data_IF_722966616026
#
_entry.id   IF_722966616026
#
_cell.length_a   1.000
_cell.length_b   1.000
_cell.length_c   1.000
_cell.angle_alpha   90.00
_cell.angle_beta   90.00
_cell.angle_gamma   90.00
#
_symmetry.space_group_name_H-M   'P 1'
#
loop_
_entity.id
_entity.type
_entity.pdbx_description
1 polymer ?
#
# COMPACT_ATOMS: atom_id res chain seq x y z
N UNK A 1 18.33 34.83 -61.28
CA UNK A 1 16.99 34.34 -60.67
C UNK A 1 17.62 33.02 -60.49
N UNK A 2 16.91 32.66 -58.99
CA UNK A 2 16.88 31.11 -58.80
C UNK A 2 17.55 30.80 -57.20
N UNK A 3 16.45 31.32 -55.90
CA UNK A 3 16.91 31.11 -55.08
C UNK A 3 16.92 29.72 -54.43
N UNK A 4 17.69 28.74 -53.73
CA UNK A 4 17.86 27.98 -52.96
C UNK A 4 19.01 28.38 -51.89
N UNK A 5 18.41 28.60 -50.68
CA UNK A 5 17.56 27.83 -49.31
C UNK A 5 18.37 27.33 -48.63
N UNK A 6 18.88 27.60 -47.44
CA UNK A 6 19.63 26.45 -46.72
C UNK A 6 18.99 26.09 -45.81
N UNK A 7 18.36 24.94 -45.38
CA UNK A 7 17.89 24.83 -44.08
C UNK A 7 18.87 24.31 -42.92
N UNK A 8 18.71 25.18 -42.21
CA UNK A 8 19.17 24.65 -40.88
C UNK A 8 18.03 23.23 -40.29
N UNK A 9 19.25 22.26 -40.17
CA UNK A 9 18.74 21.27 -39.32
C UNK A 9 18.93 21.15 -38.27
N UNK A 10 18.40 21.79 -37.10
CA UNK A 10 18.20 21.42 -35.56
C UNK A 10 17.60 20.06 -35.89
N UNK A 11 18.38 19.07 -35.31
CA UNK A 11 18.26 17.77 -34.40
C UNK A 11 17.82 18.21 -33.21
N UNK A 12 16.38 18.04 -32.99
CA UNK A 12 15.80 18.02 -31.94
C UNK A 12 15.94 16.17 -31.25
N UNK A 13 16.92 16.46 -30.57
CA UNK A 13 16.94 15.04 -30.08
C UNK A 13 16.05 14.63 -28.90
N UNK A 14 14.58 14.28 -29.59
CA UNK A 14 13.78 13.25 -28.37
C UNK A 14 14.30 12.69 -27.82
N UNK A 15 15.20 12.65 -26.57
CA UNK A 15 15.59 11.46 -25.33
C UNK A 15 14.26 10.85 -25.63
N UNK A 16 14.44 9.77 -25.77
CA UNK A 16 13.34 8.53 -25.73
C UNK A 16 13.23 8.18 -24.46
N UNK A 17 13.00 8.73 -23.36
CA UNK A 17 13.55 7.98 -22.08
C UNK A 17 12.68 6.38 -22.06
N UNK A 18 13.44 5.33 -22.41
CA UNK A 18 12.98 4.38 -22.29
C UNK A 18 13.20 3.72 -21.12
N UNK A 19 11.39 3.37 -20.87
CA UNK A 19 11.48 2.93 -19.51
C UNK A 19 11.84 1.90 -19.24
N UNK A 20 12.97 1.85 -18.10
CA UNK A 20 13.34 0.78 -17.62
C UNK A 20 12.04 0.34 -16.67
N UNK A 21 11.93 -0.88 -16.61
CA UNK A 21 11.08 -1.59 -15.54
C UNK A 21 12.04 -0.99 -14.05
N UNK A 22 10.65 -0.98 -13.36
CA UNK A 22 11.66 0.44 -12.00
C UNK A 22 11.89 -0.91 -10.88
N UNK A 23 12.80 -1.40 -10.66
CA UNK A 23 12.97 -2.08 -9.57
C UNK A 23 12.64 -1.88 -8.38
N UNK A 24 11.52 -2.89 -8.01
CA UNK A 24 10.93 -2.61 -6.64
C UNK A 24 11.69 -2.39 -5.54
N UNK A 25 11.29 -1.31 -4.89
CA UNK A 25 11.94 -0.45 -3.53
C UNK A 25 12.04 -1.83 -2.98
N UNK A 26 13.72 -2.27 -2.04
CA UNK A 26 13.38 -2.95 -0.89
C UNK A 26 12.77 -2.09 0.09
N UNK A 27 11.86 -2.63 1.07
CA UNK A 27 10.94 -1.88 2.14
C UNK A 27 11.67 -2.81 3.53
N UNK A 28 11.96 -2.04 4.53
CA UNK A 28 12.14 -2.44 5.57
C UNK A 28 11.37 -3.50 6.69
N UNK A 29 12.07 -4.10 7.24
CA UNK A 29 11.67 -5.16 7.75
C UNK A 29 10.44 -4.64 8.95
N UNK A 30 9.99 -5.41 9.50
CA UNK A 30 9.07 -4.69 11.21
C UNK A 30 9.75 -3.96 11.72
N UNK A 31 9.60 -3.23 12.70
CA UNK A 31 10.30 -2.78 13.59
C UNK A 31 11.75 -1.65 13.64
N UNK A 32 11.94 -1.66 12.33
CA UNK A 32 13.40 -1.17 11.57
C UNK A 32 13.00 0.22 10.81
N UNK A 33 13.33 0.84 11.87
CA UNK A 33 13.12 2.03 11.44
C UNK A 33 14.51 2.73 11.10
N UNK A 34 14.81 3.76 10.35
CA UNK A 34 15.94 4.27 9.91
C UNK A 34 15.98 5.84 10.84
N UNK A 35 17.50 6.38 11.00
CA UNK A 35 17.71 7.62 11.53
C UNK A 35 17.19 8.68 11.03
N UNK A 36 17.19 8.50 9.39
CA UNK A 36 16.41 9.78 8.53
C UNK A 36 14.96 9.13 8.61
N UNK A 37 14.69 8.38 8.57
CA UNK A 37 13.43 8.54 9.26
C UNK A 37 12.61 9.42 10.49
N UNK A 38 13.14 8.97 11.62
CA UNK A 38 12.97 9.41 12.94
C UNK A 38 13.86 11.10 12.82
N UNK A 39 14.77 11.24 11.89
CA UNK A 39 15.20 12.78 11.79
C UNK A 39 14.21 13.81 10.94
N UNK A 40 13.07 13.00 10.24
CA UNK A 40 12.20 14.28 9.17
C UNK A 40 11.67 14.30 9.91
N UNK A 41 11.33 15.91 9.81
CA UNK A 41 10.37 16.86 10.53
C UNK A 41 9.86 17.74 9.47
N UNK A 42 9.86 17.50 8.41
CA UNK A 42 9.27 17.97 6.64
C UNK A 42 9.41 17.12 5.69
N UNK A 43 8.14 16.94 4.57
CA UNK A 43 8.33 16.04 3.88
C UNK A 43 8.22 16.82 2.61
N UNK A 44 9.19 16.99 1.36
CA UNK A 44 9.98 17.76 0.47
C UNK A 44 9.00 18.15 -0.54
N UNK A 45 8.22 16.94 -1.15
CA UNK A 45 7.12 16.86 -2.08
C UNK A 45 5.68 17.50 -1.43
N UNK A 46 5.54 17.39 -0.27
CA UNK A 46 3.85 18.12 0.35
C UNK A 46 4.84 18.73 1.92
N UNK A 47 5.32 20.15 1.57
CA UNK A 47 5.92 20.40 2.93
C UNK A 47 5.04 21.08 3.77
N UNK A 48 3.73 21.31 3.39
CA UNK A 48 2.72 21.54 4.78
C UNK A 48 2.30 19.76 4.81
N UNK A 49 2.48 18.55 4.61
CA UNK A 49 2.27 17.30 4.88
C UNK A 49 2.44 17.45 6.60
N UNK A 50 1.21 17.19 7.01
CA UNK A 50 1.22 16.73 8.59
C UNK A 50 1.70 15.92 9.18
N UNK A 51 1.79 14.38 7.84
CA UNK A 51 2.17 13.29 8.41
C UNK A 51 2.49 12.56 7.13
N UNK A 52 3.13 11.47 6.65
CA UNK A 52 3.08 10.92 5.74
C UNK A 52 3.25 9.47 5.72
N UNK A 53 2.73 8.88 4.59
CA UNK A 53 2.69 7.14 4.28
C UNK A 53 4.39 7.09 4.01
N UNK A 54 5.45 6.56 4.74
CA UNK A 54 6.57 6.27 4.32
C UNK A 54 6.58 5.17 3.52
N UNK A 55 5.38 3.80 3.53
CA UNK A 55 5.00 2.59 2.65
C UNK A 55 3.48 2.27 3.46
N UNK A 56 2.95 1.81 2.43
CA UNK A 56 1.73 1.01 2.58
C UNK A 56 2.47 -0.45 1.46
N UNK A 57 1.95 -1.40 2.14
CA UNK A 57 2.36 -2.41 1.76
C UNK A 57 1.07 -3.62 1.87
N UNK A 58 0.33 -4.46 0.48
CA UNK A 58 -0.81 -5.17 1.04
C UNK A 58 -0.04 -6.50 -0.34
N UNK A 59 0.15 -7.57 0.17
CA UNK A 59 0.29 -8.98 -0.09
C UNK A 59 -0.50 -9.81 0.01
N UNK A 60 -1.52 -10.22 -0.84
CA UNK A 60 -2.05 -10.80 -1.10
C UNK A 60 -1.67 -12.51 -1.28
N UNK A 61 -2.51 -13.53 -1.00
CA UNK A 61 -1.97 -14.84 -1.58
C UNK A 61 -3.18 -15.51 -1.50
N UNK A 62 -3.32 -16.00 -2.68
CA UNK A 62 -4.09 -17.46 -3.08
C UNK A 62 -3.17 -18.68 -2.24
N UNK A 63 -4.00 -19.03 -1.23
CA UNK A 63 -3.78 -20.29 -0.57
C UNK A 63 -4.41 -21.91 -0.70
N UNK A 64 -4.49 -22.96 -0.11
CA UNK A 64 -5.18 -24.32 -0.33
C UNK A 64 -4.59 -25.10 1.21
N UNK A 65 -5.89 -25.04 1.74
CA UNK A 65 -5.62 -25.73 2.85
C UNK A 65 -5.36 -27.61 3.09
N UNK A 66 -5.61 -27.64 1.98
CA UNK A 66 -6.29 -29.31 1.73
C UNK A 66 -7.92 -29.52 1.47
N UNK A 67 -8.52 -28.38 2.11
CA UNK A 67 -10.02 -28.56 1.82
C UNK A 67 -10.80 -27.77 1.18
N UNK A 68 -10.06 -26.06 1.32
CA UNK A 68 -11.01 -25.41 0.66
C UNK A 68 -9.44 -23.91 -0.12
N UNK A 69 -9.93 -23.37 -0.47
CA UNK A 69 -8.99 -22.21 -0.77
C UNK A 69 -9.08 -20.93 0.03
N UNK A 70 -8.52 -20.26 -0.34
CA UNK A 70 -8.98 -18.64 0.70
C UNK A 70 -7.40 -17.95 0.10
N UNK A 71 -7.91 -16.58 0.76
CA UNK A 71 -7.08 -15.81 0.44
C UNK A 71 -6.27 -15.51 1.71
N UNK A 72 -4.76 -15.00 1.85
CA UNK A 72 -4.55 -14.70 3.36
C UNK A 72 -3.43 -13.48 2.67
N UNK A 73 -3.99 -12.11 3.08
CA UNK A 73 -3.34 -10.89 3.15
C UNK A 73 -2.79 -10.55 4.31
N UNK A 74 -1.39 -10.33 4.10
CA UNK A 74 -0.69 -9.27 4.97
C UNK A 74 -0.44 -7.82 4.42
N UNK A 75 -0.99 -7.00 5.49
CA UNK A 75 -1.05 -5.69 5.36
C UNK A 75 0.57 -4.81 6.43
N UNK A 76 0.92 -3.97 5.77
CA UNK A 76 1.85 -3.80 6.24
C UNK A 76 2.28 -1.77 6.24
N UNK A 77 1.93 -1.05 7.20
CA UNK A 77 1.92 0.16 6.95
C UNK A 77 3.00 0.54 8.10
N UNK A 78 3.10 1.93 7.09
CA UNK A 78 4.53 2.87 8.06
C UNK A 78 4.27 4.46 8.11
N UNK A 79 4.10 5.22 8.61
CA UNK A 79 3.22 6.33 8.96
C UNK A 79 4.16 7.12 9.51
N UNK A 80 5.06 8.27 8.90
CA UNK A 80 5.56 9.36 10.20
C UNK A 80 4.89 10.53 10.35
N UNK A 81 4.90 10.77 11.68
CA UNK A 81 4.25 12.12 12.06
C UNK A 81 5.20 13.45 12.71
N UNK A 82 4.59 14.15 11.50
CA UNK A 82 5.41 15.50 11.20
C UNK A 82 5.03 16.77 12.63
N UNK A 83 3.85 16.82 12.52
CA UNK A 83 3.06 17.84 13.09
C UNK A 83 1.96 17.49 14.68
N UNK A 84 1.62 18.48 15.25
CA UNK A 84 0.43 17.76 15.97
C UNK A 84 -0.86 17.19 15.50
N UNK A 85 -0.84 18.01 14.65
CA UNK A 85 -2.02 18.02 13.57
C UNK A 85 -2.52 16.20 12.92
N UNK A 86 -1.06 16.03 12.29
CA UNK A 86 -1.07 15.00 11.79
C UNK A 86 -1.16 13.59 12.89
N UNK A 87 -1.23 14.05 14.34
CA UNK A 87 -1.16 12.90 15.57
C UNK A 87 -2.78 11.91 15.42
N UNK A 88 -3.71 12.63 14.72
CA UNK A 88 -4.69 11.95 14.05
C UNK A 88 -4.76 10.67 13.32
N UNK A 89 -3.86 10.29 12.25
CA UNK A 89 -3.20 9.30 11.68
C UNK A 89 -2.76 8.02 12.71
N UNK A 90 -2.48 8.35 13.74
CA UNK A 90 -2.41 7.14 14.81
C UNK A 90 -3.77 6.48 15.21
N UNK A 91 -4.85 6.86 15.33
CA UNK A 91 -6.16 6.44 15.63
C UNK A 91 -6.71 5.45 14.31
N UNK A 92 -6.08 4.23 14.19
CA UNK A 92 -6.26 3.17 13.08
C UNK A 92 -7.84 2.70 13.06
N UNK A 93 -8.56 2.13 12.16
CA UNK A 93 -9.38 1.92 11.95
C UNK A 93 -9.53 0.71 10.73
N UNK A 94 -9.46 -0.13 10.99
CA UNK A 94 -9.61 -1.51 9.80
C UNK A 94 -10.85 -1.94 9.77
N UNK A 95 -11.82 -1.42 8.84
CA UNK A 95 -13.05 -2.24 8.55
C UNK A 95 -12.83 -3.67 7.58
N UNK A 96 -12.99 -4.37 7.93
CA UNK A 96 -13.71 -5.57 7.18
C UNK A 96 -14.81 -6.24 6.98
N UNK A 97 -15.11 -7.18 5.99
CA UNK A 97 -16.56 -7.95 6.11
C UNK A 97 -16.43 -8.94 7.15
N UNK A 98 -18.01 -9.09 7.90
CA UNK A 98 -18.04 -9.97 8.84
C UNK A 98 -17.93 -11.80 8.66
N UNK A 99 -17.57 -11.92 7.51
CA UNK A 99 -16.73 -13.48 7.29
C UNK A 99 -15.71 -13.48 7.15
N UNK A 100 -15.08 -12.21 7.21
CA UNK A 100 -13.29 -12.45 7.09
C UNK A 100 -12.85 -12.40 8.50
N UNK A 101 -11.75 -12.60 8.48
CA UNK A 101 -10.82 -12.78 9.93
C UNK A 101 -9.73 -11.47 9.88
N UNK A 102 -9.47 -11.01 10.97
CA UNK A 102 -8.34 -10.47 11.14
C UNK A 102 -7.44 -10.73 12.37
N UNK A 103 -6.03 -11.19 11.65
CA UNK A 103 -5.50 -12.01 13.04
C UNK A 103 -3.68 -11.24 13.08
N UNK A 104 -3.71 -11.68 13.84
CA UNK A 104 -1.80 -10.89 14.04
C UNK A 104 -1.28 -9.54 13.78
N UNK A 105 -2.24 -8.87 14.75
CA UNK A 105 -2.55 -7.30 14.82
C UNK A 105 -0.97 -7.21 15.64
N UNK A 106 -0.11 -6.34 14.92
CA UNK A 106 0.99 -5.60 15.58
C UNK A 106 1.42 -4.37 15.14
N UNK A 107 1.35 -3.55 16.32
CA UNK A 107 1.64 -2.08 16.38
C UNK A 107 3.09 -1.45 16.76
N UNK A 108 3.31 -0.49 16.53
CA UNK A 108 5.14 -0.60 17.36
C UNK A 108 5.14 1.47 16.64
N UNK A 109 5.33 2.16 18.03
CA UNK A 109 5.69 3.00 18.11
C UNK A 109 6.99 3.73 17.78
N UNK A 110 7.96 4.35 17.42
CA UNK A 110 8.98 4.85 17.54
C UNK A 110 9.61 6.21 17.96
N UNK A 111 9.63 6.34 18.84
CA UNK A 111 9.93 7.56 19.17
C UNK A 111 11.31 8.16 18.63
N UNK A 112 11.18 9.89 18.23
CA UNK A 112 12.50 10.38 18.17
C UNK A 112 14.03 10.22 18.43
N UNK A 113 13.81 9.52 19.95
CA UNK A 113 14.64 9.06 20.80
C UNK A 113 15.30 7.81 20.34
N UNK A 114 14.69 6.95 19.20
CA UNK A 114 14.47 5.40 18.76
C UNK A 114 14.08 4.50 19.76
N UNK A 115 13.38 5.26 21.12
CA UNK A 115 12.77 4.29 21.95
C UNK A 115 11.57 4.01 21.57
N UNK A 116 11.04 2.24 21.55
CA UNK A 116 9.84 1.90 20.58
C UNK A 116 9.00 1.36 21.80
N UNK A 117 7.53 1.65 21.51
CA UNK A 117 6.28 1.09 22.28
C UNK A 117 5.94 0.28 21.74
N UNK A 118 5.42 -0.84 21.99
CA UNK A 118 4.53 -1.82 21.47
C UNK A 118 3.18 -1.43 21.68
N UNK A 119 2.57 -1.90 20.66
CA UNK A 119 0.53 -1.94 20.85
C UNK A 119 0.61 -2.95 21.79
N UNK A 120 -0.21 -2.80 22.65
CA UNK A 120 -0.87 -3.64 23.66
C UNK A 120 -2.28 -4.18 23.30
N UNK A 121 -2.57 -6.08 23.47
CA UNK A 121 -3.25 -6.45 22.53
C UNK A 121 -4.48 -6.02 23.12
N UNK A 122 -4.81 -5.31 24.48
CA UNK A 122 -5.82 -5.35 24.85
C UNK A 122 -6.39 -3.80 25.09
N UNK A 123 -5.87 -3.06 24.03
CA UNK A 123 -6.06 -1.76 23.39
C UNK A 123 -6.52 -1.85 21.94
N UNK A 124 -6.44 -3.06 21.18
CA UNK A 124 -7.24 -3.57 20.41
C UNK A 124 -8.71 -4.14 20.48
N UNK A 125 -9.53 -3.05 19.67
CA UNK A 125 -11.17 -3.03 20.05
C UNK A 125 -12.09 -3.87 18.40
N UNK A 126 -12.83 -4.64 18.87
CA UNK A 126 -13.20 -5.12 18.10
C UNK A 126 -14.95 -4.61 17.86
N UNK A 127 -15.17 -3.87 16.89
CA UNK A 127 -17.06 -2.93 16.96
C UNK A 127 -17.66 -4.00 16.01
N UNK A 128 -18.59 -4.81 16.10
CA UNK A 128 -19.26 -5.92 14.90
C UNK A 128 -20.56 -5.00 14.50
N UNK A 129 -20.13 -5.19 13.03
CA UNK A 129 -21.43 -4.54 12.81
C UNK A 129 -22.43 -5.60 12.09
N UNK A 130 -23.46 -5.45 10.93
CA UNK A 130 -24.44 -6.64 10.30
C UNK A 130 -23.04 -7.22 8.96
N UNK A 131 -22.61 -6.07 8.61
CA UNK A 131 -22.01 -6.54 7.27
C UNK A 131 -20.55 -5.96 6.94
N UNK A 132 -20.30 -5.45 8.39
CA UNK A 132 -18.86 -5.20 8.01
C UNK A 132 -18.15 -4.81 9.65
N UNK A 133 -17.68 -5.66 9.94
CA UNK A 133 -16.91 -5.05 11.07
C UNK A 133 -15.76 -4.20 11.44
N UNK A 134 -14.90 -3.55 12.50
CA UNK A 134 -14.23 -2.57 12.71
C UNK A 134 -12.92 -3.30 13.77
N UNK A 135 -11.89 -3.37 13.49
CA UNK A 135 -10.99 -3.26 13.97
C UNK A 135 -10.85 -1.84 14.68
N UNK A 136 -10.22 -1.41 15.76
CA UNK A 136 -9.58 0.23 16.13
C UNK A 136 -9.00 -0.24 17.47
N UNK A 137 -7.96 0.73 16.86
CA UNK A 137 -6.72 1.09 18.08
C UNK A 137 -6.42 2.11 17.96
N UNK A 138 -5.85 2.90 19.02
CA UNK A 138 -4.47 3.83 19.12
C UNK A 138 -3.19 3.41 19.15
N UNK A 139 -2.13 3.87 18.25
CA UNK A 139 -0.78 3.77 18.48
C UNK A 139 -0.41 4.56 19.70
N UNK A 140 0.23 4.17 20.78
CA UNK A 140 0.75 3.85 21.71
C UNK A 140 1.95 4.88 22.15
N UNK A 141 1.56 6.37 22.62
CA UNK A 141 3.06 6.96 22.87
C UNK A 141 3.08 7.79 21.93
N UNK A 142 2.54 8.22 20.93
CA UNK A 142 2.53 8.98 19.42
C UNK A 142 2.78 10.73 20.39
N UNK A 143 3.79 11.13 19.78
CA UNK A 143 4.85 12.33 19.39
C UNK A 143 4.96 12.94 18.13
N UNK A 144 5.50 14.05 18.28
CA UNK A 144 6.21 14.49 17.00
C UNK A 144 7.25 14.33 16.70
N UNK A 145 7.26 13.77 15.48
CA UNK A 145 8.49 12.74 15.26
C UNK A 145 8.65 11.66 15.36
N UNK A 146 7.49 10.70 15.73
CA UNK A 146 7.28 9.66 16.17
C UNK A 146 7.53 9.03 14.26
N UNK A 147 7.68 7.61 14.28
CA UNK A 147 7.14 6.91 13.45
C UNK A 147 6.57 5.59 13.75
N UNK A 148 5.01 5.29 13.38
CA UNK A 148 3.88 4.55 13.72
C UNK A 148 4.24 3.46 12.72
N UNK A 149 4.47 2.30 12.97
CA UNK A 149 4.44 0.94 11.96
C UNK A 149 3.01 0.31 12.56
N UNK A 150 2.20 -0.43 11.61
CA UNK A 150 1.49 -1.39 11.87
C UNK A 150 1.33 -2.19 10.70
N UNK A 151 1.00 -3.55 11.12
CA UNK A 151 0.44 -4.89 10.18
C UNK A 151 -0.21 -5.76 11.21
N UNK A 152 -0.78 -6.34 10.08
CA UNK A 152 -2.23 -6.99 10.29
C UNK A 152 -2.34 -8.35 8.82
N UNK A 153 -2.85 -9.10 9.21
CA UNK A 153 -3.05 -10.30 8.66
C UNK A 153 -4.79 -10.01 8.21
N UNK A 154 -5.35 -10.42 7.26
CA UNK A 154 -6.42 -11.14 7.01
C UNK A 154 -6.62 -12.65 6.10
N UNK A 155 -7.93 -13.13 6.68
CA UNK A 155 -7.82 -14.48 6.04
C UNK A 155 -9.58 -14.23 5.59
N UNK A 156 -9.73 -14.57 4.16
CA UNK A 156 -10.84 -14.31 3.23
C UNK A 156 -11.39 -15.28 2.56
N UNK A 157 -12.58 -15.99 3.03
CA UNK A 157 -12.46 -17.30 1.73
C UNK A 157 -13.32 -16.97 0.39
N UNK A 158 -13.46 -15.64 0.07
CA UNK A 158 -13.94 -15.09 -0.21
C UNK A 158 -12.86 -15.01 -2.14
N UNK A 159 -12.63 -15.44 -2.41
CA UNK A 159 -11.77 -16.19 -3.80
C UNK A 159 -11.76 -15.15 -5.22
N UNK A 160 -13.37 -15.05 -5.13
CA UNK A 160 -13.92 -14.48 -6.18
C UNK A 160 -13.81 -13.10 -6.69
N UNK A 161 -13.60 -12.14 -5.80
CA UNK A 161 -12.91 -10.98 -5.69
C UNK A 161 -11.88 -11.27 -4.63
N UNK A 162 -10.70 -10.13 -4.87
CA UNK A 162 -9.75 -10.13 -4.17
C UNK A 162 -10.09 -8.59 -3.53
N UNK A 163 -9.93 -8.45 -1.96
CA UNK A 163 -9.83 -7.46 -1.70
C UNK A 163 -9.44 -6.18 -2.53
N UNK A 164 -9.70 -5.10 -2.25
CA UNK A 164 -9.60 -3.75 -3.00
C UNK A 164 -8.23 -3.08 -2.81
N UNK A 165 -7.15 -2.71 -3.23
CA UNK A 165 -6.10 -1.68 -2.95
C UNK A 165 -6.54 -0.43 -3.45
N UNK A 166 -6.15 0.70 -2.66
CA UNK A 166 -5.94 1.61 -2.85
C UNK A 166 -4.66 2.30 -2.73
N UNK A 167 -4.19 3.11 -3.58
CA UNK A 167 -2.62 3.38 -3.55
C UNK A 167 -2.26 4.55 -2.79
N UNK A 168 -3.73 5.22 -3.14
CA UNK A 168 -3.08 7.07 -2.09
C UNK A 168 -3.81 7.25 -1.31
N UNK A 169 -3.74 7.62 0.08
CA UNK A 169 -4.52 8.08 1.14
C UNK A 169 -4.47 9.24 1.31
N UNK A 170 -5.33 9.69 2.24
CA UNK A 170 -5.39 10.96 2.98
C UNK A 170 -4.37 12.19 3.07
N UNK A 171 -3.41 11.38 3.50
CA UNK A 171 -2.05 11.91 3.37
C UNK A 171 -1.24 11.41 2.66
N UNK A 172 -0.08 12.72 2.35
CA UNK A 172 1.08 11.98 1.21
C UNK A 172 1.44 10.84 1.32
N UNK A 173 1.30 9.89 0.20
CA UNK A 173 1.71 8.73 0.34
C UNK A 173 3.34 8.37 -0.55
N UNK A 174 4.16 7.93 0.01
CA UNK A 174 5.82 8.38 -1.06
C UNK A 174 5.97 7.14 -1.65
N UNK A 175 5.32 5.82 -0.82
CA UNK A 175 5.34 4.37 -1.50
C UNK A 175 4.28 3.45 -1.15
N UNK A 176 3.33 3.23 -2.31
CA UNK A 176 2.61 2.32 -2.05
C UNK A 176 2.58 1.08 -3.04
N UNK A 177 2.55 0.01 -2.31
CA UNK A 177 2.91 -1.80 -3.09
C UNK A 177 1.78 -2.15 -3.13
N UNK A 178 1.23 -2.97 -4.01
CA UNK A 178 0.49 -4.14 -3.85
C UNK A 178 0.95 -5.14 -4.62
N UNK A 179 0.88 -6.68 -3.97
CA UNK A 179 1.05 -7.74 -4.26
C UNK A 179 0.17 -9.00 -4.29
N UNK A 180 0.10 -9.69 -5.64
CA UNK A 180 -1.30 -10.79 -5.74
C UNK A 180 0.03 -12.02 -5.58
N UNK A 181 -0.61 -13.11 -5.24
CA UNK A 181 0.45 -14.33 -5.44
C UNK A 181 -1.01 -14.77 -6.18
N UNK A 182 -0.93 -15.48 -7.15
CA UNK A 182 -2.07 -16.79 -7.71
C UNK A 182 -1.65 -18.17 -7.60
N UNK A 183 -2.16 -19.02 -7.41
CA UNK A 183 -2.09 -20.28 -7.76
C UNK A 183 -2.61 -21.02 -9.67
N UNK A 184 -1.44 -21.75 -10.30
CA UNK A 184 -1.79 -21.93 -11.74
C UNK A 184 -2.91 -21.99 -11.83
N UNK A 185 -3.90 -22.58 -11.49
CA UNK A 185 -5.14 -23.00 -12.27
C UNK A 185 -5.97 -21.48 -12.30
N UNK A 186 -5.60 -20.65 -11.29
CA UNK A 186 -6.55 -19.35 -11.21
C UNK A 186 -5.91 -17.94 -11.90
N UNK A 187 -7.27 -17.78 -12.61
CA UNK A 187 -7.09 -16.37 -13.42
C UNK A 187 -8.07 -14.75 -13.04
N UNK A 188 -7.28 -14.33 -12.79
CA UNK A 188 -7.71 -12.50 -12.51
C UNK A 188 -8.08 -11.76 -13.58
N UNK A 189 -8.96 -11.14 -13.83
CA UNK A 189 -8.85 -9.65 -14.77
C UNK A 189 -8.08 -8.90 -13.46
N UNK A 190 -7.48 -7.75 -13.65
CA UNK A 190 -6.77 -6.62 -13.05
C UNK A 190 -7.47 -5.58 -13.72
N UNK A 191 -8.33 -4.71 -13.00
CA UNK A 191 -9.12 -3.74 -13.25
C UNK A 191 -8.64 -2.18 -12.59
N UNK A 192 -8.03 -1.13 -13.16
CA UNK A 192 -7.51 -0.16 -12.54
C UNK A 192 -8.74 1.07 -12.32
N UNK A 193 -8.56 1.90 -11.80
CA UNK A 193 -9.23 3.05 -11.36
C UNK A 193 -8.00 3.98 -11.10
N UNK A 194 -8.66 5.49 -11.73
CA UNK A 194 -7.86 6.71 -11.45
C UNK A 194 -6.49 6.60 -11.85
N UNK A 195 -5.97 5.50 -12.44
CA UNK A 195 -4.24 5.50 -12.55
C UNK A 195 -4.31 4.91 -14.17
N UNK A 196 -3.35 5.31 -14.80
CA UNK A 196 -2.86 4.33 -16.18
C UNK A 196 -2.42 2.66 -15.70
N UNK A 197 -2.49 1.99 -16.72
CA UNK A 197 -2.35 0.35 -16.42
C UNK A 197 -0.86 0.84 -16.42
N UNK A 198 -0.75 -0.27 -15.35
CA UNK A 198 1.21 0.03 -14.96
C UNK A 198 1.53 -1.73 -14.72
N UNK A 199 2.02 -2.26 -15.71
CA UNK A 199 2.51 -3.53 -16.30
C UNK A 199 3.34 -3.87 -14.34
N UNK A 200 2.60 -4.75 -13.91
CA UNK A 200 3.10 -5.54 -12.77
C UNK A 200 4.64 -6.00 -13.00
N UNK A 201 5.00 -5.62 -11.56
CA UNK A 201 6.35 -6.77 -11.76
C UNK A 201 5.67 -8.36 -11.78
N UNK A 202 6.41 -9.50 -12.01
CA UNK A 202 5.92 -10.92 -12.49
C UNK A 202 7.22 -11.30 -12.27
N UNK A 203 7.14 -12.35 -10.63
CA UNK A 203 7.83 -13.55 -10.20
C UNK A 203 7.33 -14.89 -10.47
N UNK A 204 8.25 -15.69 -10.49
CA UNK A 204 7.82 -17.34 -10.60
C UNK A 204 7.79 -17.69 -9.24
N UNK A 205 7.42 -18.35 -8.21
CA UNK A 205 7.61 -18.98 -7.38
C UNK A 205 7.52 -20.33 -7.01
N UNK A 206 8.68 -21.19 -7.50
CA UNK A 206 8.70 -22.37 -6.86
C UNK A 206 8.71 -22.69 -5.51
N UNK A 207 7.41 -23.76 -5.17
CA UNK A 207 7.16 -24.17 -4.25
C UNK A 207 8.13 -25.36 -3.67
N UNK A 208 9.22 -25.53 -2.74
CA UNK A 208 9.95 -26.72 -2.75
C UNK A 208 9.25 -27.55 -2.54
N UNK A 209 9.80 -29.09 -2.99
CA UNK A 209 8.89 -30.42 -2.75
C UNK A 209 7.71 -30.50 -3.38
N UNK A 210 7.31 -29.57 -4.39
CA UNK A 210 6.12 -29.74 -5.22
C UNK A 210 6.28 -29.42 -6.39
N UNK A 211 5.69 -29.57 -7.79
CA UNK A 211 5.61 -29.36 -8.87
C UNK A 211 4.92 -28.01 -9.50
N UNK A 212 4.82 -27.27 -8.49
CA UNK A 212 3.82 -25.76 -8.65
C UNK A 212 4.65 -24.56 -8.54
N UNK A 213 4.15 -24.13 -9.83
CA UNK A 213 5.06 -22.38 -9.94
C UNK A 213 3.71 -21.94 -9.84
N UNK A 214 3.87 -21.30 -8.40
CA UNK A 214 2.98 -19.67 -7.89
C UNK A 214 3.15 -18.31 -9.41
N UNK A 215 2.76 -17.74 -9.33
CA UNK A 215 3.31 -16.04 -10.18
C UNK A 215 2.47 -15.10 -9.11
N UNK A 216 3.43 -14.79 -8.71
CA UNK A 216 3.24 -13.41 -7.62
C UNK A 216 3.47 -11.86 -8.96
N UNK A 217 2.52 -10.85 -8.77
CA UNK A 217 2.01 -9.88 -9.81
C UNK A 217 2.30 -8.92 -8.62
N UNK A 218 3.19 -7.19 -8.73
CA UNK A 218 3.46 -6.57 -8.26
C UNK A 218 3.39 -5.07 -8.67
N UNK A 219 2.51 -4.51 -8.19
CA UNK A 219 2.79 -2.94 -8.42
C UNK A 219 3.24 -2.23 -7.32
N UNK A 220 3.80 -1.43 -8.03
CA UNK A 220 4.67 -0.49 -7.09
C UNK A 220 4.11 1.30 -7.60
N UNK A 221 3.86 1.93 -6.86
CA UNK A 221 3.53 3.56 -7.09
C UNK A 221 4.15 4.17 -5.82
N UNK A 222 4.43 5.14 -6.77
CA UNK A 222 5.24 6.28 -5.33
C UNK A 222 5.07 7.91 -6.02
N UNK A 223 5.53 8.38 -4.54
CA UNK A 223 5.13 9.61 -4.62
C UNK A 223 3.63 10.33 -4.91
N UNK A 224 3.04 9.96 -4.25
CA UNK A 224 1.86 9.85 -4.45
C UNK A 224 0.68 11.06 -3.81
N UNK A 225 -0.02 12.20 -4.29
CA UNK A 225 -0.10 13.19 -3.48
C UNK A 225 -2.10 12.73 -2.75
N UNK A 226 -1.92 13.60 -1.57
CA UNK A 226 -3.24 13.03 -0.69
C UNK A 226 -4.51 13.75 -1.68
N UNK A 227 -5.43 12.64 -1.25
CA UNK A 227 -6.69 12.77 -1.95
C UNK A 227 -7.30 13.44 -0.62
N UNK A 228 -7.57 14.96 -0.25
CA UNK A 228 -8.20 15.02 0.58
C UNK A 228 -9.49 15.21 0.42
N UNK A 229 -10.34 15.17 1.78
CA UNK A 229 -11.97 14.98 1.66
C UNK A 229 -12.26 16.41 1.55
N UNK A 230 -13.11 17.19 0.16
CA UNK A 230 -13.80 18.31 0.28
C UNK A 230 -15.07 18.84 0.79
N UNK A 231 -15.64 19.62 0.75
CA UNK A 231 -16.82 20.08 0.74
C UNK A 231 -17.85 19.17 -0.21
N UNK A 232 -18.35 18.43 0.00
CA UNK A 232 -19.65 18.46 -1.35
C UNK A 232 -19.05 17.02 -1.78
N UNK A 233 -17.31 16.59 -1.83
CA UNK A 233 -16.93 15.14 -2.15
C UNK A 233 -17.94 14.04 -1.33
N UNK A 234 -18.69 13.11 -1.86
CA UNK A 234 -19.39 12.32 -1.50
C UNK A 234 -18.47 10.99 -1.08
N UNK A 235 -17.75 10.94 -2.22
CA UNK A 235 -17.37 9.61 -1.51
C UNK A 235 -15.47 9.80 -2.33
N UNK A 236 -14.89 9.94 -1.09
CA UNK A 236 -13.51 10.13 -1.33
C UNK A 236 -12.89 9.14 -2.04
N UNK A 237 -13.27 7.77 -1.90
CA UNK A 237 -12.85 6.49 -2.75
C UNK A 237 -12.31 6.09 -4.20
N UNK A 238 -13.53 7.24 -4.75
CA UNK A 238 -13.47 7.20 -6.28
C UNK A 238 -12.90 8.44 -6.98
N UNK A 239 -11.75 9.13 -6.50
CA UNK A 239 -10.62 9.99 -6.68
C UNK A 239 -9.50 9.23 -6.51
N UNK A 240 -9.48 8.12 -5.69
CA UNK A 240 -8.76 7.49 -5.58
C UNK A 240 -7.59 6.46 -6.38
N UNK A 241 -6.23 6.25 -6.93
CA UNK A 241 -5.83 5.39 -7.99
C UNK A 241 -6.07 4.02 -6.92
N UNK A 242 -6.77 2.94 -7.80
CA UNK A 242 -6.99 1.93 -7.10
C UNK A 242 -6.92 0.95 -8.28
N UNK A 243 -6.59 -0.61 -7.62
CA UNK A 243 -7.03 -1.94 -8.39
C UNK A 243 -7.74 -2.62 -7.30
N UNK A 244 -8.92 -3.12 -8.23
CA UNK A 244 -9.43 -4.63 -8.14
C UNK A 244 -9.41 -5.96 -8.77
N UNK A 245 -9.86 -6.97 -8.57
CA UNK A 245 -9.52 -8.14 -9.14
C UNK A 245 -10.75 -9.04 -9.00
N UNK A 246 -11.09 -9.64 -10.48
CA UNK A 246 -12.04 -10.48 -10.74
C UNK A 246 -11.79 -11.67 -11.21
N UNK A 247 -11.96 -12.97 -10.09
CA UNK A 247 -11.79 -14.16 -10.71
C UNK A 247 -12.51 -14.34 -12.29
N UNK A 248 -11.63 -15.17 -13.03
CA UNK A 248 -12.10 -15.37 -14.87
C UNK A 248 -12.24 -16.50 -14.56
N UNK A 249 -11.65 -17.56 -14.42
CA UNK A 249 -11.85 -19.06 -14.23
C UNK A 249 -10.41 -19.81 -13.25
#
# INVERSE_FOLDING_TARGET
>A
MIKRMLWLLLGVAFLVKTGMAQDLEKLPKFGKVSKEELAMTSYADDPEAEAVVLFADGDLKLENDGNMYFVEGEYHFRINILTKEGKGQADIVIPYYYEDDIKDIKGITTLPNGKQIKLDKKDIFEEKGEKVNRIKFAMPGVEVGSVIEYRFRMVSEYIHNLEQWYFQNSIYTRLSRYSVTVLPYFRYNAFYRNMSEIQPHKDEILVPGQRIALTKYTWEMRDLPPIRKEPFMRTPEDYQAAIHFQIID
#
